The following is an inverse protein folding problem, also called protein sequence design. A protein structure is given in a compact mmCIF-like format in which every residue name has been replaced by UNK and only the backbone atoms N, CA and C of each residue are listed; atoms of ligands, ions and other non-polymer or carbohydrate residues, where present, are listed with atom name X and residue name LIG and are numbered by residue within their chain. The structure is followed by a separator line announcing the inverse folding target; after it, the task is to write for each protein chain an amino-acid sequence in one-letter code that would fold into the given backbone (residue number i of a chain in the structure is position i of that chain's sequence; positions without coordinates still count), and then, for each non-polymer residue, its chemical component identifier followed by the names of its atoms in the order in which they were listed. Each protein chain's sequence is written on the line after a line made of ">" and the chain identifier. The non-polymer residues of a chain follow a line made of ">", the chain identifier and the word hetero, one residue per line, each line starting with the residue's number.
data_IF_754528155957
#
_entry.id   IF_754528155957
#
_cell.length_a   1.000
_cell.length_b   1.000
_cell.length_c   1.000
_cell.angle_alpha   90.00
_cell.angle_beta   90.00
_cell.angle_gamma   90.00
#
_symmetry.space_group_name_H-M   'P 1'
#
loop_
_entity.id
_entity.type
_entity.pdbx_description
1 polymer ?
#
# COMPACT_ATOMS: atom_id res chain seq x y z
N UNK A 1 9.84 45.02 -35.40
CA UNK A 1 10.50 45.62 -34.33
C UNK A 1 9.27 45.92 -33.44
N UNK A 2 9.77 45.76 -32.25
CA UNK A 2 8.48 45.55 -31.18
C UNK A 2 8.75 47.09 -30.32
N UNK A 3 7.71 48.11 -30.23
CA UNK A 3 7.72 48.35 -28.91
C UNK A 3 7.97 47.74 -27.11
N UNK A 4 8.18 48.65 -26.41
CA UNK A 4 8.01 47.67 -25.04
C UNK A 4 6.50 48.03 -24.47
N UNK A 5 5.87 48.23 -25.52
CA UNK A 5 4.29 47.92 -24.88
C UNK A 5 3.88 46.76 -25.47
N UNK A 6 4.43 46.51 -26.80
CA UNK A 6 4.13 45.08 -27.45
C UNK A 6 5.03 44.07 -26.87
N UNK A 7 6.13 43.94 -26.57
CA UNK A 7 6.67 43.43 -25.44
C UNK A 7 6.04 42.76 -24.69
N UNK A 8 5.01 43.60 -24.00
CA UNK A 8 4.83 43.53 -22.35
C UNK A 8 3.58 42.86 -22.71
N UNK A 9 2.66 43.69 -23.64
CA UNK A 9 1.64 42.47 -23.83
C UNK A 9 1.76 41.15 -24.76
N UNK A 10 2.98 40.85 -25.60
CA UNK A 10 3.03 39.46 -25.74
C UNK A 10 3.22 38.17 -24.55
N UNK A 11 3.92 39.09 -23.51
CA UNK A 11 4.52 38.46 -22.04
C UNK A 11 3.36 38.35 -21.14
N UNK A 12 2.26 38.84 -21.19
CA UNK A 12 1.08 39.10 -20.88
C UNK A 12 1.85 40.01 -19.05
N UNK A 13 2.32 40.63 -19.44
CA UNK A 13 2.99 41.50 -18.22
C UNK A 13 2.85 43.01 -18.65
N UNK A 14 2.51 43.74 -17.33
CA UNK A 14 2.62 45.51 -17.34
C UNK A 14 4.10 45.74 -17.51
N UNK A 15 3.74 47.10 -18.36
CA UNK A 15 5.15 47.86 -18.60
C UNK A 15 5.99 47.95 -17.05
N UNK A 16 5.47 48.55 -16.45
CA UNK A 16 5.88 48.25 -15.01
C UNK A 16 6.98 47.08 -14.42
N UNK A 17 6.10 45.97 -14.50
CA UNK A 17 6.84 44.94 -14.54
C UNK A 17 7.79 44.52 -15.76
N UNK A 18 7.76 44.84 -16.73
CA UNK A 18 8.92 44.85 -17.87
C UNK A 18 9.93 45.67 -17.06
N UNK A 19 10.04 46.63 -17.14
CA UNK A 19 10.78 47.92 -16.44
C UNK A 19 11.65 47.16 -15.33
N UNK A 20 11.14 46.53 -14.40
CA UNK A 20 11.81 45.80 -13.26
C UNK A 20 12.56 44.47 -13.84
N UNK A 21 11.97 43.66 -14.41
CA UNK A 21 12.37 42.80 -15.31
C UNK A 21 13.90 43.59 -15.93
N UNK A 22 13.81 44.42 -16.48
CA UNK A 22 15.15 44.85 -17.46
C UNK A 22 16.31 45.52 -16.29
N UNK A 23 16.02 45.37 -15.00
CA UNK A 23 17.40 45.75 -13.57
C UNK A 23 17.50 44.44 -13.72
N UNK A 24 17.39 43.12 -14.12
CA UNK A 24 17.69 41.83 -13.40
C UNK A 24 19.20 41.62 -14.33
N UNK A 25 19.86 40.86 -13.90
CA UNK A 25 21.01 40.23 -14.49
C UNK A 25 20.48 39.32 -15.89
N UNK A 26 21.43 39.56 -16.70
CA UNK A 26 21.04 38.72 -17.95
C UNK A 26 19.91 39.01 -18.87
N UNK A 27 18.98 40.42 -18.41
CA UNK A 27 17.78 40.73 -19.68
C UNK A 27 18.48 41.17 -20.51
N UNK A 28 17.47 40.94 -21.57
CA UNK A 28 17.79 41.55 -23.21
C UNK A 28 18.35 43.25 -23.41
N UNK A 29 18.92 43.55 -23.69
CA UNK A 29 19.03 45.11 -23.73
C UNK A 29 18.42 45.76 -25.33
N UNK A 30 17.92 46.62 -25.03
CA UNK A 30 17.11 46.73 -26.31
C UNK A 30 18.23 47.40 -27.10
N UNK A 31 18.34 46.96 -28.45
CA UNK A 31 19.37 47.63 -29.74
C UNK A 31 19.20 48.95 -30.37
N UNK A 32 19.08 49.56 -29.30
CA UNK A 32 18.91 51.26 -29.26
C UNK A 32 17.52 52.11 -29.05
N UNK A 33 17.16 53.24 -29.78
CA UNK A 33 16.20 53.76 -28.62
C UNK A 33 14.55 52.89 -29.45
N UNK A 34 14.06 52.26 -28.63
CA UNK A 34 12.86 51.22 -29.03
C UNK A 34 12.96 50.02 -29.18
N UNK A 35 13.99 49.71 -29.78
CA UNK A 35 14.00 48.49 -30.17
C UNK A 35 14.26 47.74 -29.60
N UNK A 36 13.39 46.34 -29.42
CA UNK A 36 13.01 45.66 -28.14
C UNK A 36 13.04 44.29 -28.99
N UNK A 37 13.90 43.14 -28.36
CA UNK A 37 13.28 42.01 -29.65
C UNK A 37 12.57 41.14 -28.71
N UNK A 38 11.58 40.60 -29.25
CA UNK A 38 10.65 39.63 -28.48
C UNK A 38 10.94 38.29 -28.19
N UNK A 39 11.83 37.71 -29.24
CA UNK A 39 11.95 36.48 -29.25
C UNK A 39 13.13 35.84 -27.66
N UNK A 40 14.08 37.03 -27.85
CA UNK A 40 15.14 37.73 -26.57
C UNK A 40 14.22 37.66 -25.40
N UNK A 41 13.25 38.26 -24.98
CA UNK A 41 13.01 38.38 -24.06
C UNK A 41 12.02 37.21 -23.52
N UNK A 42 10.84 36.74 -24.63
CA UNK A 42 10.51 35.31 -24.36
C UNK A 42 11.52 34.42 -23.53
N UNK A 43 12.61 34.21 -24.39
CA UNK A 43 13.57 33.17 -23.18
C UNK A 43 14.37 34.11 -22.56
N UNK A 44 14.89 34.72 -22.54
CA UNK A 44 14.67 35.31 -20.66
C UNK A 44 13.64 35.11 -19.96
N UNK A 45 12.06 35.65 -20.05
CA UNK A 45 11.17 35.19 -19.68
C UNK A 45 11.12 33.99 -18.76
N UNK A 46 11.21 32.85 -20.04
CA UNK A 46 10.78 31.59 -19.59
C UNK A 46 12.37 31.23 -18.68
N UNK A 47 12.97 31.96 -18.95
CA UNK A 47 14.61 31.33 -18.42
C UNK A 47 14.18 31.66 -16.31
N UNK A 48 13.62 33.36 -16.49
CA UNK A 48 13.50 33.56 -15.29
C UNK A 48 12.57 33.21 -14.59
N UNK A 49 10.99 32.47 -15.30
CA UNK A 49 10.15 31.95 -14.41
C UNK A 49 10.55 30.10 -13.82
N UNK A 50 11.95 29.43 -14.72
CA UNK A 50 12.30 28.48 -14.26
C UNK A 50 12.79 28.60 -12.97
N UNK A 51 14.20 29.95 -13.16
CA UNK A 51 15.14 29.93 -11.85
C UNK A 51 13.73 30.62 -10.85
N UNK A 52 13.29 31.33 -10.70
CA UNK A 52 12.34 31.93 -9.69
C UNK A 52 11.29 30.59 -8.96
N UNK A 53 11.15 29.72 -10.11
CA UNK A 53 10.60 28.75 -9.25
C UNK A 53 11.49 27.45 -8.43
N UNK A 54 12.73 27.73 -8.71
CA UNK A 54 13.48 26.82 -7.97
C UNK A 54 13.91 27.96 -6.82
N UNK A 55 13.52 29.20 -6.73
CA UNK A 55 13.80 30.28 -5.68
C UNK A 55 12.79 30.22 -4.82
N UNK A 56 11.33 29.89 -5.19
CA UNK A 56 10.61 29.75 -4.34
C UNK A 56 10.49 28.76 -3.38
N UNK A 57 11.34 27.82 -4.05
CA UNK A 57 11.32 26.33 -3.32
C UNK A 57 12.55 25.84 -2.83
N UNK A 58 13.73 26.80 -2.52
CA UNK A 58 14.64 26.68 -2.57
C UNK A 58 14.97 28.11 -1.01
N UNK A 59 13.88 28.91 -0.74
CA UNK A 59 14.15 29.88 0.19
C UNK A 59 14.22 29.25 1.56
N UNK A 60 13.78 28.36 1.84
CA UNK A 60 14.65 27.27 2.93
C UNK A 60 15.68 26.37 2.27
N UNK A 61 16.99 26.92 2.40
CA UNK A 61 18.11 26.78 2.00
C UNK A 61 18.31 24.73 1.99
N UNK A 62 19.01 23.68 1.50
CA UNK A 62 20.59 24.39 1.48
C UNK A 62 20.96 23.83 -0.21
N UNK A 63 22.00 24.43 -0.48
CA UNK A 63 23.20 24.37 -1.57
C UNK A 63 22.47 23.82 -2.82
N UNK A 64 22.54 24.26 -3.69
CA UNK A 64 23.01 24.13 -5.46
C UNK A 64 23.68 22.95 -5.19
N UNK A 65 23.18 22.13 -6.19
CA UNK A 65 24.07 21.49 -7.73
C UNK A 65 24.59 20.59 -6.89
N UNK A 66 24.69 19.66 -6.21
CA UNK A 66 24.86 18.17 -6.52
C UNK A 66 23.88 17.04 -6.61
N UNK A 67 23.30 17.06 -8.06
CA UNK A 67 22.94 15.52 -8.59
C UNK A 67 23.98 14.47 -8.47
N UNK A 68 24.56 13.96 -7.01
CA UNK A 68 24.91 13.04 -7.30
C UNK A 68 23.95 11.86 -6.82
N UNK A 69 24.26 10.89 -8.00
CA UNK A 69 23.55 9.57 -7.90
C UNK A 69 23.05 9.22 -6.25
N UNK A 70 23.87 9.73 -5.74
CA UNK A 70 23.84 9.28 -3.71
C UNK A 70 22.97 9.81 -3.51
N UNK A 71 22.46 11.24 -3.61
CA UNK A 71 21.29 12.37 -2.86
C UNK A 71 20.32 11.92 -3.62
N UNK A 72 19.83 11.15 -4.91
CA UNK A 72 19.02 10.88 -5.54
C UNK A 72 18.83 9.57 -5.05
N UNK A 73 19.15 8.62 -4.64
CA UNK A 73 19.28 7.17 -3.90
C UNK A 73 18.39 7.59 -2.80
N UNK A 74 19.20 8.29 -1.88
CA UNK A 74 18.75 9.15 -0.29
C UNK A 74 17.44 9.52 -0.45
N UNK A 75 16.70 10.24 -1.69
CA UNK A 75 15.38 10.80 -1.24
C UNK A 75 14.83 9.69 -1.87
N UNK A 76 14.86 8.77 -2.67
CA UNK A 76 14.31 7.09 -3.01
C UNK A 76 13.75 6.60 -1.34
N UNK A 77 15.15 6.65 -0.71
CA UNK A 77 14.82 5.61 0.11
C UNK A 77 14.01 6.18 1.35
N UNK A 78 14.32 7.79 1.61
CA UNK A 78 13.92 8.41 2.36
C UNK A 78 11.88 8.47 1.61
N UNK A 79 11.61 8.35 0.26
CA UNK A 79 10.20 8.10 -0.04
C UNK A 79 9.31 7.01 0.29
N UNK A 80 10.24 5.63 0.62
CA UNK A 80 9.60 4.33 0.43
C UNK A 80 9.51 4.49 1.62
N UNK A 81 10.55 5.00 2.65
CA UNK A 81 10.25 4.78 4.25
C UNK A 81 8.84 5.55 4.63
N UNK A 82 8.82 7.04 4.20
CA UNK A 82 7.30 7.35 4.08
C UNK A 82 6.17 6.45 3.63
N UNK A 83 6.44 6.25 2.53
CA UNK A 83 5.50 4.82 1.65
C UNK A 83 5.05 4.00 2.66
N UNK A 84 5.95 3.13 2.82
CA UNK A 84 5.75 2.49 3.98
C UNK A 84 5.32 2.78 6.03
N UNK A 85 5.01 3.74 6.03
CA UNK A 85 4.74 4.43 7.38
C UNK A 85 3.59 4.80 7.18
N UNK A 86 3.07 5.39 6.07
CA UNK A 86 1.65 5.43 5.61
C UNK A 86 0.42 4.03 5.03
N UNK A 87 1.57 2.95 4.90
CA UNK A 87 0.79 1.73 4.86
C UNK A 87 0.74 1.09 5.90
N UNK A 88 1.50 1.41 6.90
CA UNK A 88 1.59 0.73 8.36
C UNK A 88 0.73 1.51 9.05
N UNK A 89 0.23 2.87 8.73
CA UNK A 89 -0.81 3.67 9.83
C UNK A 89 -2.30 3.15 9.08
N UNK A 90 -2.01 2.94 8.04
CA UNK A 90 -3.36 2.59 7.31
C UNK A 90 -3.67 1.29 7.91
N UNK A 91 -3.13 0.00 8.20
CA UNK A 91 -3.34 -1.02 8.57
C UNK A 91 -3.42 -0.70 10.08
N UNK A 92 -2.65 -0.06 10.53
CA UNK A 92 -3.24 -0.01 12.36
C UNK A 92 -4.74 0.51 12.38
N UNK A 93 -4.85 1.64 11.32
CA UNK A 93 -6.13 2.27 11.40
C UNK A 93 -7.57 1.36 11.61
N UNK A 94 -6.83 0.16 10.46
CA UNK A 94 -7.72 -0.55 10.14
C UNK A 94 -7.87 -1.84 11.58
N UNK A 95 -6.97 -2.10 11.86
CA UNK A 95 -6.98 -2.90 13.33
C UNK A 95 -7.37 -2.28 14.04
N UNK A 96 -7.68 -0.78 14.56
CA UNK A 96 -8.28 -0.52 15.88
C UNK A 96 -9.77 -0.31 15.51
N UNK A 97 -9.92 -0.11 14.05
CA UNK A 97 -11.60 -0.21 13.56
C UNK A 97 -12.12 -1.58 13.73
N UNK A 98 -11.14 -2.52 14.86
CA UNK A 98 -12.27 -3.75 14.78
C UNK A 98 -12.17 -4.27 13.43
N UNK A 99 -11.89 -3.92 12.42
CA UNK A 99 -12.21 -5.20 11.30
C UNK A 99 -11.02 -6.15 10.92
N UNK A 100 -9.93 -5.81 11.53
CA UNK A 100 -9.05 -6.96 11.18
C UNK A 100 -8.26 -7.42 12.97
N UNK A 101 -8.09 -8.77 12.93
CA UNK A 101 -7.57 -9.62 13.94
C UNK A 101 -6.34 -10.00 13.60
N UNK A 102 -5.24 -9.41 14.45
CA UNK A 102 -4.19 -10.25 14.25
C UNK A 102 -3.85 -11.69 13.92
N UNK A 103 -2.89 -12.39 13.18
CA UNK A 103 -3.49 -13.71 12.17
C UNK A 103 -3.65 -14.86 13.59
N UNK A 104 -2.61 -14.46 14.60
CA UNK A 104 -2.35 -15.16 15.77
C UNK A 104 -4.06 -15.77 16.46
N UNK A 105 -4.43 -14.67 16.53
CA UNK A 105 -5.44 -14.66 17.73
C UNK A 105 -6.78 -15.36 16.69
N UNK A 106 -6.81 -15.53 15.25
CA UNK A 106 -7.33 -16.11 14.50
C UNK A 106 -7.19 -17.52 14.37
N UNK A 107 -5.76 -17.76 14.09
CA UNK A 107 -5.53 -19.51 14.55
C UNK A 107 -6.25 -20.06 15.42
N UNK A 108 -5.76 -19.11 16.96
CA UNK A 108 -6.36 -20.04 18.66
C UNK A 108 -7.14 -20.13 18.32
N UNK A 109 -8.54 -18.88 17.69
CA UNK A 109 -9.79 -18.94 17.91
C UNK A 109 -10.30 -20.14 17.16
N UNK A 110 -9.81 -20.44 15.96
CA UNK A 110 -10.09 -21.49 15.04
C UNK A 110 -9.84 -22.82 15.65
N UNK A 111 -8.66 -23.08 15.98
CA UNK A 111 -8.11 -24.42 16.89
C UNK A 111 -9.17 -24.46 18.07
N UNK A 112 -9.61 -23.40 18.78
CA UNK A 112 -10.80 -23.81 20.13
C UNK A 112 -11.76 -24.16 19.38
N UNK A 113 -12.26 -23.54 18.28
CA UNK A 113 -13.40 -24.04 17.59
C UNK A 113 -13.54 -25.52 17.11
N UNK A 114 -12.62 -25.88 17.02
CA UNK A 114 -12.22 -26.98 16.20
C UNK A 114 -12.12 -28.40 17.46
N UNK A 115 -11.75 -28.25 18.40
CA UNK A 115 -11.42 -28.58 19.58
C UNK A 115 -12.82 -29.06 20.37
N UNK A 116 -13.78 -27.66 20.29
CA UNK A 116 -14.97 -27.85 20.72
C UNK A 116 -16.07 -29.07 19.76
N UNK A 117 -16.08 -28.12 18.60
CA UNK A 117 -16.33 -29.64 17.86
C UNK A 117 -16.28 -30.55 17.89
N UNK A 118 -14.67 -31.23 18.02
CA UNK A 118 -14.82 -32.25 17.80
C UNK A 118 -15.33 -33.16 19.36
N UNK A 119 -15.05 -32.61 20.61
CA UNK A 119 -15.92 -33.15 22.23
C UNK A 119 -17.03 -33.40 21.61
N UNK A 120 -18.16 -32.32 20.90
CA UNK A 120 -19.33 -32.53 20.61
C UNK A 120 -19.69 -33.46 19.67
N UNK A 121 -18.87 -33.39 18.80
CA UNK A 121 -19.29 -34.78 17.70
C UNK A 121 -19.00 -36.05 18.57
N UNK A 122 -17.64 -36.73 19.33
CA UNK A 122 -17.64 -37.65 20.00
C UNK A 122 -18.50 -37.99 21.68
N UNK A 123 -19.31 -36.76 21.56
CA UNK A 123 -20.27 -36.92 22.65
C UNK A 123 -21.90 -37.37 21.94
N UNK A 124 -21.99 -37.44 20.38
CA UNK A 124 -23.33 -37.39 20.26
C UNK A 124 -22.50 -39.14 19.70
N UNK A 125 -21.42 -39.68 19.56
CA UNK A 125 -21.30 -40.75 19.34
C UNK A 125 -21.38 -42.03 20.61
N UNK A 126 -21.26 -41.29 21.48
CA UNK A 126 -20.96 -42.04 23.11
C UNK A 126 -22.66 -42.10 23.52
N UNK A 127 -23.89 -41.19 22.66
CA UNK A 127 -24.74 -41.39 23.11
C UNK A 127 -26.02 -42.58 22.48
N UNK A 128 -25.36 -42.86 21.62
CA UNK A 128 -26.30 -44.10 20.68
C UNK A 128 -26.08 -45.41 21.47
N UNK A 129 -27.05 -45.61 22.36
CA UNK A 129 -27.13 -46.79 22.97
C UNK A 129 -26.78 -48.36 22.04
N UNK A 130 -25.91 -48.63 22.13
CA UNK A 130 -25.98 -50.75 21.41
C UNK A 130 -27.06 -50.90 22.53
N UNK A 131 -28.30 -50.64 21.46
CA UNK A 131 -29.64 -52.01 22.22
C UNK A 131 -29.79 -52.87 20.92
N UNK A 132 -29.35 -53.80 20.90
CA UNK A 132 -30.54 -55.19 20.27
C UNK A 132 -30.53 -54.99 18.50
N UNK A 133 -29.68 -56.05 18.02
CA UNK A 133 -30.58 -56.62 17.60
C UNK A 133 -29.69 -57.67 16.69
N UNK A 134 -29.16 -59.01 17.65
CA UNK A 134 -28.44 -59.93 16.65
C UNK A 134 -28.59 -61.03 18.27
N UNK A 135 -30.03 -62.30 18.02
CA UNK A 135 -30.09 -62.78 16.76
C UNK A 135 -30.58 -63.98 17.37
N UNK A 136 -31.63 -64.23 17.37
CA UNK A 136 -32.71 -65.57 17.51
C UNK A 136 -32.41 -66.61 16.59
N UNK A 137 -31.31 -67.66 16.62
CA UNK A 137 -31.14 -68.72 16.17
C UNK A 137 -30.05 -69.76 16.75
N UNK A 138 -30.62 -70.27 17.80
CA UNK A 138 -30.03 -71.37 17.97
C UNK A 138 -30.65 -71.85 19.32
N UNK A 139 -32.05 -72.92 19.58
CA UNK A 139 -31.61 -74.28 20.17
C UNK A 139 -33.05 -74.91 19.91
N UNK A 140 -33.96 -75.54 18.85
CA UNK A 140 -35.03 -76.37 19.26
C UNK A 140 -34.91 -77.83 18.34
N UNK A 141 -33.87 -78.30 18.22
CA UNK A 141 -34.12 -79.64 17.77
C UNK A 141 -33.32 -80.67 18.69
N UNK A 142 -34.07 -81.55 19.30
CA UNK A 142 -33.61 -82.60 20.02
C UNK A 142 -34.07 -83.84 18.77
N UNK A 143 -33.58 -84.49 18.11
CA UNK A 143 -33.42 -85.52 17.71
C UNK A 143 -31.99 -86.51 17.32
N UNK A 144 -32.00 -87.71 18.15
CA UNK A 144 -31.80 -89.05 17.18
C UNK A 144 -30.18 -89.44 17.04
N UNK A 145 -29.62 -89.98 17.97
CA UNK A 145 -29.03 -91.54 18.18
C UNK A 145 -27.38 -91.59 17.60
N UNK A 146 -27.19 -92.52 18.67
CA UNK A 146 -25.82 -93.51 18.56
C UNK A 146 -24.58 -92.88 18.98
N UNK A 147 -23.61 -93.17 19.82
CA UNK A 147 -23.29 -94.36 20.56
C UNK A 147 -22.00 -95.03 20.34
N UNK A 148 -21.87 -95.50 21.40
CA UNK A 148 -20.39 -95.61 21.89
C UNK A 148 -19.79 -94.80 22.54
N UNK A 149 -18.81 -95.12 23.79
CA UNK A 149 -18.61 -95.85 24.45
C UNK A 149 -17.28 -95.49 24.84
N UNK A 150 -17.45 -96.63 26.56
CA UNK A 150 -16.20 -96.90 27.38
C UNK A 150 -15.07 -95.61 27.72
N UNK A 151 -15.46 -95.12 28.82
CA UNK A 151 -15.09 -96.19 30.27
C UNK A 151 -13.41 -95.64 30.43
N UNK A 152 -13.41 -95.83 31.88
CA UNK A 152 -12.06 -96.13 33.13
C UNK A 152 -11.97 -94.60 33.65
N UNK A 153 -11.85 -94.60 34.87
CA UNK A 153 -11.53 -94.62 36.24
C UNK A 153 -10.90 -93.38 36.44
#
# INVERSE_FOLDING_TARGET
>A
MASQAEVAAHLLLSDRRLRDLAKLPGAPVPQGRGDWELDAWRHFYIRYLRSNRRDTTSNDEPEAGDNSPEKNREQWLKNEERQERILMARVKRRILAKRYAPIELISVAVSRVAVELRTRVESWHATTPEKGLAGDAARGEQCITRGAGDSLK
#
